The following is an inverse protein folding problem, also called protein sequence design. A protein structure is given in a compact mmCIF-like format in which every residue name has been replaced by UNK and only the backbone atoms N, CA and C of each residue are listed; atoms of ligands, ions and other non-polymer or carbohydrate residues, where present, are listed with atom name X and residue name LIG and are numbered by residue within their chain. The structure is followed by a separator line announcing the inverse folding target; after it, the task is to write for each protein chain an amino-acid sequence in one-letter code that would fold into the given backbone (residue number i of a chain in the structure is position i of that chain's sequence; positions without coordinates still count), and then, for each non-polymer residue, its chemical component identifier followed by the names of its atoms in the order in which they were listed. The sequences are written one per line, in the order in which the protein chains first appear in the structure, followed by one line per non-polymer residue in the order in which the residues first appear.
data_IF_217746330255
#
_entry.id   IF_217746330255
#
_cell.length_a   1.000
_cell.length_b   1.000
_cell.length_c   1.000
_cell.angle_alpha   90.00
_cell.angle_beta   90.00
_cell.angle_gamma   90.00
#
_symmetry.space_group_name_H-M   'P 1'
#
loop_
_entity.id
_entity.type
_entity.pdbx_description
1 polymer ?
#
# COMPACT_ATOMS: atom_id res chain seq x y z
N UNK A 1 1.34 -47.54 -33.84
CA UNK A 1 2.39 -47.82 -33.74
C UNK A 1 2.39 -47.91 -35.49
N UNK A 2 3.16 -46.92 -36.24
CA UNK A 2 4.09 -47.92 -36.94
C UNK A 2 5.42 -47.72 -37.83
N UNK A 3 5.53 -46.10 -37.60
CA UNK A 3 6.59 -45.40 -38.33
C UNK A 3 7.95 -45.67 -38.22
N UNK A 4 7.94 -46.26 -36.98
CA UNK A 4 9.60 -46.41 -36.45
C UNK A 4 9.83 -48.25 -36.73
N UNK A 5 9.49 -48.67 -37.76
CA UNK A 5 9.35 -49.94 -38.14
C UNK A 5 10.01 -50.63 -39.75
N UNK A 6 10.30 -49.47 -40.17
CA UNK A 6 10.67 -49.74 -42.00
C UNK A 6 12.12 -48.72 -42.28
N UNK A 7 12.57 -48.27 -41.38
CA UNK A 7 14.11 -47.66 -41.56
C UNK A 7 14.92 -47.71 -40.18
N UNK A 8 16.06 -49.03 -40.41
CA UNK A 8 16.81 -49.32 -38.97
C UNK A 8 17.09 -47.67 -38.69
N UNK A 9 16.67 -47.05 -37.59
CA UNK A 9 17.27 -45.68 -37.23
C UNK A 9 18.87 -45.95 -37.28
N UNK A 10 19.60 -44.57 -37.82
CA UNK A 10 21.11 -44.58 -38.47
C UNK A 10 21.84 -45.08 -37.24
N UNK A 11 22.71 -46.38 -37.09
CA UNK A 11 23.50 -46.28 -35.91
C UNK A 11 24.20 -45.27 -35.23
N UNK A 12 24.33 -44.82 -33.80
CA UNK A 12 24.91 -43.88 -32.92
C UNK A 12 25.71 -43.20 -33.03
N UNK A 13 26.84 -43.99 -33.94
CA UNK A 13 27.92 -43.59 -34.27
C UNK A 13 28.10 -42.70 -35.51
N UNK A 14 26.92 -42.52 -36.12
CA UNK A 14 26.52 -42.21 -37.73
C UNK A 14 25.79 -40.33 -37.57
N UNK A 15 26.67 -39.95 -38.29
CA UNK A 15 25.83 -38.12 -38.55
C UNK A 15 25.05 -38.24 -39.82
N UNK A 16 24.30 -37.28 -39.85
CA UNK A 16 23.29 -37.65 -41.25
C UNK A 16 23.43 -35.87 -42.14
N UNK A 17 23.43 -35.27 -42.71
CA UNK A 17 23.06 -34.42 -43.17
C UNK A 17 22.21 -34.32 -44.53
N UNK A 18 20.77 -34.08 -44.92
CA UNK A 18 19.60 -34.13 -45.58
C UNK A 18 19.91 -32.90 -46.52
N UNK A 19 20.25 -32.96 -47.87
CA UNK A 19 19.81 -31.68 -48.69
C UNK A 19 19.32 -32.00 -49.98
N UNK A 20 18.47 -30.89 -50.07
CA UNK A 20 17.82 -30.75 -51.41
C UNK A 20 18.71 -31.11 -52.52
N UNK A 21 18.26 -31.96 -53.58
CA UNK A 21 18.97 -31.50 -55.08
C UNK A 21 18.31 -30.95 -56.15
N UNK A 22 17.09 -31.40 -56.50
CA UNK A 22 16.50 -30.47 -57.21
C UNK A 22 14.55 -30.95 -56.87
N UNK A 23 13.85 -30.18 -57.27
CA UNK A 23 12.63 -30.07 -57.29
C UNK A 23 11.99 -30.09 -59.05
N UNK A 24 11.09 -30.61 -58.81
CA UNK A 24 10.67 -31.01 -60.50
C UNK A 24 8.93 -31.14 -60.45
N UNK A 25 8.31 -29.95 -60.16
CA UNK A 25 6.89 -29.80 -60.18
C UNK A 25 6.80 -30.57 -58.77
N UNK A 26 6.66 -31.60 -57.98
CA UNK A 26 5.17 -31.94 -57.00
C UNK A 26 6.47 -33.23 -56.58
N UNK A 27 7.31 -33.53 -57.19
CA UNK A 27 8.28 -34.40 -56.62
C UNK A 27 9.91 -33.49 -56.10
N UNK A 28 10.47 -33.52 -54.52
CA UNK A 28 11.60 -33.28 -54.31
C UNK A 28 12.62 -34.04 -54.29
N UNK A 29 13.69 -34.37 -54.81
CA UNK A 29 14.60 -35.04 -54.74
C UNK A 29 15.90 -34.41 -53.42
N UNK A 30 15.85 -35.59 -52.50
CA UNK A 30 16.94 -35.28 -51.32
C UNK A 30 18.31 -36.30 -51.65
N UNK A 31 19.17 -35.71 -51.34
CA UNK A 31 20.40 -36.71 -51.31
C UNK A 31 20.46 -37.03 -49.61
N UNK A 32 20.17 -37.83 -49.12
CA UNK A 32 20.88 -38.08 -47.30
C UNK A 32 22.44 -38.37 -47.40
N UNK A 33 23.02 -37.90 -47.42
CA UNK A 33 24.57 -37.76 -46.40
C UNK A 33 24.80 -38.60 -45.16
N UNK A 34 25.39 -39.44 -44.87
CA UNK A 34 25.32 -40.17 -43.97
C UNK A 34 27.22 -40.27 -43.36
N UNK A 35 27.98 -40.44 -42.48
CA UNK A 35 29.46 -40.47 -42.21
C UNK A 35 29.74 -40.72 -40.70
N UNK A 36 30.33 -41.66 -40.76
CA UNK A 36 30.78 -41.97 -39.41
C UNK A 36 31.38 -41.05 -38.33
N UNK A 37 30.94 -40.88 -37.05
CA UNK A 37 31.80 -40.07 -36.34
C UNK A 37 32.81 -39.93 -36.33
N UNK A 38 33.80 -41.14 -36.10
CA UNK A 38 35.32 -41.88 -36.26
C UNK A 38 35.75 -40.60 -37.38
N UNK A 39 35.38 -40.45 -38.36
CA UNK A 39 35.95 -39.56 -39.76
C UNK A 39 35.52 -38.45 -39.62
N UNK A 40 35.10 -37.97 -38.80
CA UNK A 40 34.85 -36.30 -38.44
C UNK A 40 36.07 -36.15 -37.73
N UNK A 41 36.53 -37.23 -36.84
CA UNK A 41 37.00 -36.77 -35.52
C UNK A 41 38.76 -36.67 -35.67
N UNK A 42 38.88 -36.27 -37.41
CA UNK A 42 40.60 -35.82 -38.15
C UNK A 42 40.98 -34.83 -37.14
N UNK A 43 42.08 -34.61 -36.79
CA UNK A 43 43.25 -33.29 -36.48
C UNK A 43 43.22 -32.23 -37.31
N UNK A 44 42.54 -32.01 -38.55
CA UNK A 44 42.41 -31.59 -39.57
C UNK A 44 40.83 -30.04 -39.35
N UNK A 45 39.95 -31.31 -38.75
CA UNK A 45 38.49 -30.59 -38.16
C UNK A 45 38.48 -29.76 -36.88
N UNK A 46 39.78 -30.59 -36.03
CA UNK A 46 39.48 -30.16 -34.54
C UNK A 46 38.57 -28.35 -34.12
N UNK A 47 38.95 -27.35 -35.15
CA UNK A 47 39.15 -26.18 -34.98
C UNK A 47 37.73 -25.62 -35.80
N UNK A 48 37.50 -26.95 -36.10
CA UNK A 48 35.84 -26.46 -36.95
C UNK A 48 34.72 -26.80 -36.68
N UNK A 49 33.89 -25.62 -36.13
CA UNK A 49 32.63 -26.26 -35.80
C UNK A 49 31.61 -27.15 -36.52
N UNK A 50 31.75 -27.15 -37.96
CA UNK A 50 30.98 -27.51 -38.80
C UNK A 50 32.32 -28.17 -39.76
N UNK A 51 31.66 -29.65 -40.85
CA UNK A 51 32.40 -30.49 -41.43
C UNK A 51 31.83 -30.45 -42.92
N UNK A 52 32.67 -29.55 -43.85
CA UNK A 52 31.57 -29.60 -45.17
C UNK A 52 32.37 -31.11 -45.93
N UNK A 53 31.68 -31.92 -46.14
CA UNK A 53 31.77 -33.19 -47.43
C UNK A 53 31.36 -32.74 -48.21
N UNK A 54 31.69 -32.60 -49.83
CA UNK A 54 31.35 -32.51 -50.96
C UNK A 54 31.37 -34.14 -51.92
N UNK A 55 30.05 -34.05 -52.20
CA UNK A 55 29.80 -35.85 -53.25
C UNK A 55 29.18 -35.33 -54.52
N UNK A 56 29.68 -35.98 -56.04
CA UNK A 56 28.97 -36.23 -57.00
C UNK A 56 28.44 -37.58 -56.89
N UNK A 57 26.48 -36.66 -56.59
CA UNK A 57 25.41 -37.41 -56.99
C UNK A 57 24.39 -37.26 -57.97
N UNK A 58 24.82 -38.68 -59.40
CA UNK A 58 24.07 -38.28 -60.28
C UNK A 58 24.94 -37.34 -61.33
N UNK A 59 24.08 -36.37 -61.41
CA UNK A 59 24.82 -35.49 -62.72
C UNK A 59 25.10 -34.08 -61.63
N UNK A 60 24.79 -33.90 -60.55
CA UNK A 60 25.14 -32.63 -59.00
C UNK A 60 26.20 -32.93 -58.60
N UNK A 61 26.91 -31.58 -58.08
CA UNK A 61 28.08 -32.05 -56.86
C UNK A 61 27.19 -31.05 -55.68
N UNK A 62 27.25 -32.08 -54.56
CA UNK A 62 26.15 -31.57 -53.57
C UNK A 62 26.97 -31.69 -52.09
N UNK A 63 26.53 -30.46 -51.39
CA UNK A 63 27.52 -30.28 -50.32
C UNK A 63 27.06 -30.39 -49.14
N UNK A 64 27.52 -31.56 -48.14
CA UNK A 64 26.69 -32.08 -46.44
C UNK A 64 27.27 -31.15 -46.02
N UNK A 65 27.09 -30.52 -44.66
CA UNK A 65 27.64 -29.93 -43.74
C UNK A 65 27.06 -31.25 -42.07
N UNK A 66 28.19 -31.52 -41.42
CA UNK A 66 28.15 -32.38 -40.19
C UNK A 66 28.59 -31.26 -39.46
N UNK A 67 27.82 -31.81 -38.04
CA UNK A 67 28.64 -30.82 -36.85
C UNK A 67 29.29 -31.95 -36.37
N UNK A 68 30.49 -31.08 -36.24
CA UNK A 68 31.53 -31.37 -35.26
C UNK A 68 31.49 -31.92 -34.02
N UNK A 69 31.61 -33.18 -33.53
CA UNK A 69 31.61 -33.11 -32.38
C UNK A 69 32.72 -33.09 -31.40
N UNK A 70 33.77 -32.85 -31.78
CA UNK A 70 34.79 -33.14 -31.12
C UNK A 70 35.40 -31.19 -31.83
N UNK A 71 34.94 -30.57 -32.13
CA UNK A 71 35.06 -29.12 -32.33
C UNK A 71 35.27 -28.38 -30.43
N UNK A 72 36.64 -28.09 -30.24
CA UNK A 72 36.64 -27.33 -28.85
C UNK A 72 36.29 -26.27 -28.64
N UNK A 73 35.69 -26.31 -27.56
CA UNK A 73 34.88 -25.31 -27.54
C UNK A 73 35.04 -24.21 -26.41
N UNK A 74 36.13 -23.09 -26.97
CA UNK A 74 36.90 -22.38 -26.39
C UNK A 74 36.33 -21.24 -25.20
N UNK A 75 35.09 -21.02 -25.43
CA UNK A 75 34.29 -19.91 -24.40
C UNK A 75 34.64 -20.18 -22.98
N UNK A 76 34.92 -21.78 -22.69
CA UNK A 76 35.73 -22.21 -21.17
C UNK A 76 37.00 -21.13 -20.91
N UNK A 77 38.08 -21.00 -21.71
CA UNK A 77 39.19 -20.31 -21.75
C UNK A 77 39.05 -18.94 -21.86
N UNK A 78 37.75 -18.45 -22.67
CA UNK A 78 37.97 -16.56 -22.86
C UNK A 78 37.08 -15.73 -21.31
N UNK A 79 36.51 -17.05 -20.08
CA UNK A 79 35.95 -15.63 -19.39
C UNK A 79 36.87 -16.09 -18.26
N UNK A 80 37.62 -17.14 -18.20
CA UNK A 80 38.80 -16.95 -17.02
C UNK A 80 39.58 -16.03 -17.29
N UNK A 81 39.72 -15.15 -18.68
CA UNK A 81 40.56 -13.98 -18.83
C UNK A 81 39.89 -12.67 -18.15
N UNK A 82 38.65 -12.86 -18.43
CA UNK A 82 37.82 -11.39 -17.49
C UNK A 82 37.71 -11.94 -15.97
N UNK A 83 37.91 -12.75 -15.39
CA UNK A 83 37.54 -13.24 -13.93
C UNK A 83 37.94 -12.65 -13.12
N UNK A 84 39.29 -12.25 -13.05
CA UNK A 84 40.36 -10.60 -12.28
C UNK A 84 39.38 -9.45 -12.39
N UNK A 85 39.13 -8.64 -13.68
CA UNK A 85 38.62 -7.75 -13.98
C UNK A 85 37.25 -7.94 -12.84
N UNK A 86 36.66 -8.94 -13.18
CA UNK A 86 35.14 -8.81 -12.36
C UNK A 86 35.29 -9.12 -10.88
N UNK A 87 35.84 -9.80 -10.88
CA UNK A 87 36.60 -9.65 -9.00
C UNK A 87 36.68 -8.39 -8.82
N UNK A 88 37.32 -7.39 -9.33
CA UNK A 88 37.85 -6.33 -9.04
C UNK A 88 36.65 -5.22 -8.98
N UNK A 89 35.91 -5.52 -9.99
CA UNK A 89 34.74 -4.62 -9.60
C UNK A 89 33.99 -5.07 -8.71
N UNK A 90 33.55 -6.30 -8.54
CA UNK A 90 32.74 -6.65 -7.88
C UNK A 90 33.14 -6.03 -5.95
N UNK A 91 34.34 -6.21 -5.99
CA UNK A 91 34.79 -5.98 -4.75
C UNK A 91 34.66 -4.35 -4.42
N UNK A 92 35.14 -3.61 -5.58
CA UNK A 92 34.46 -2.37 -5.73
C UNK A 92 33.50 -1.67 -5.65
N UNK A 93 32.03 -2.80 -6.06
CA UNK A 93 30.70 -2.17 -5.63
C UNK A 93 30.46 -2.61 -4.21
N UNK A 94 31.02 -3.70 -3.55
CA UNK A 94 30.78 -4.41 -2.42
C UNK A 94 31.33 -3.14 -1.27
N UNK A 95 32.28 -2.96 -1.16
CA UNK A 95 33.08 -1.51 -0.52
C UNK A 95 31.84 -0.26 -0.95
N UNK A 96 31.60 0.25 -1.85
CA UNK A 96 30.62 1.11 -2.01
C UNK A 96 29.37 1.19 -1.05
N UNK A 97 28.63 -0.10 -1.20
CA UNK A 97 27.41 -0.60 -0.81
C UNK A 97 27.91 -0.68 1.08
N UNK A 98 28.70 -0.91 1.62
CA UNK A 98 28.94 -1.31 2.80
C UNK A 98 29.32 0.77 3.09
N UNK A 99 29.83 1.20 2.46
CA UNK A 99 30.08 2.53 3.12
C UNK A 99 28.12 3.04 3.01
N UNK A 100 27.75 3.02 1.87
CA UNK A 100 26.27 3.44 1.85
C UNK A 100 25.84 2.94 2.84
N UNK A 101 26.00 1.61 3.22
CA UNK A 101 25.02 1.12 4.14
C UNK A 101 25.29 1.84 5.86
N UNK A 102 26.66 1.81 6.08
CA UNK A 102 26.89 2.99 7.24
C UNK A 102 26.63 3.84 7.48
N UNK A 103 26.79 4.59 6.43
CA UNK A 103 25.79 6.27 6.45
C UNK A 103 24.62 6.42 6.27
N UNK A 104 23.82 5.57 6.30
CA UNK A 104 22.56 5.05 6.11
C UNK A 104 22.11 4.93 7.45
N UNK A 105 22.94 3.85 8.12
CA UNK A 105 22.52 3.22 9.83
C UNK A 105 22.85 4.86 10.54
N UNK A 106 23.70 5.38 10.79
CA UNK A 106 23.98 6.53 11.35
C UNK A 106 23.09 7.71 10.76
N UNK A 107 22.59 7.77 9.73
CA UNK A 107 21.75 8.81 9.66
C UNK A 107 20.51 8.59 10.57
N UNK A 108 19.96 7.12 10.03
CA UNK A 108 18.68 6.84 11.03
C UNK A 108 18.91 7.16 12.21
N UNK A 109 19.96 6.76 13.08
CA UNK A 109 20.05 6.69 14.35
C UNK A 109 20.00 8.11 14.71
N UNK A 110 20.80 8.80 13.93
CA UNK A 110 20.42 10.44 14.37
C UNK A 110 19.35 11.14 14.38
N UNK A 111 18.68 11.07 12.38
CA UNK A 111 17.27 11.75 12.29
C UNK A 111 16.22 10.77 13.32
N UNK A 112 16.09 9.51 13.63
CA UNK A 112 14.83 9.19 13.67
C UNK A 112 14.54 10.00 15.40
N UNK A 113 15.28 10.22 16.06
CA UNK A 113 15.35 10.43 17.34
C UNK A 113 14.99 12.21 17.53
N UNK A 114 15.08 13.01 15.94
CA UNK A 114 14.58 14.16 15.92
C UNK A 114 13.16 14.18 15.44
N UNK A 115 12.78 13.12 14.65
CA UNK A 115 11.10 12.45 14.04
C UNK A 115 10.70 12.28 15.06
N UNK A 116 11.13 11.56 16.21
CA UNK A 116 10.27 10.90 17.22
C UNK A 116 10.22 12.22 18.26
N UNK A 117 10.78 12.91 18.87
CA UNK A 117 11.17 14.13 19.43
C UNK A 117 9.53 15.09 18.99
N UNK A 118 9.94 15.67 17.30
CA UNK A 118 8.75 16.37 16.43
C UNK A 118 7.44 15.60 16.85
N UNK A 119 7.61 13.84 16.67
CA UNK A 119 5.95 13.46 16.81
C UNK A 119 5.72 13.23 18.20
N UNK A 120 6.50 13.43 19.07
CA UNK A 120 6.02 13.45 21.03
C UNK A 120 5.15 14.71 21.08
N UNK A 121 5.91 15.83 20.77
CA UNK A 121 5.48 17.30 20.08
C UNK A 121 3.91 17.58 19.77
N UNK A 122 3.70 17.13 18.47
CA UNK A 122 2.43 16.97 17.79
C UNK A 122 1.66 16.16 18.57
N UNK A 123 2.16 14.74 19.32
CA UNK A 123 1.18 14.45 20.02
C UNK A 123 -0.10 14.72 20.93
N UNK A 124 1.51 15.78 21.99
CA UNK A 124 1.26 16.46 23.16
C UNK A 124 0.22 17.47 22.80
N UNK A 125 0.61 18.31 21.80
CA UNK A 125 -0.32 19.43 21.16
C UNK A 125 -1.71 18.97 21.03
N UNK A 126 -1.98 18.00 20.35
CA UNK A 126 -3.19 17.16 19.95
C UNK A 126 -4.14 17.06 21.03
N UNK A 127 -2.86 16.44 22.41
CA UNK A 127 -3.93 16.07 23.44
C UNK A 127 -4.33 17.19 24.18
N UNK A 128 -3.51 18.19 24.33
CA UNK A 128 -4.05 19.56 24.76
C UNK A 128 -4.78 19.98 24.48
N UNK A 129 -5.34 20.17 22.66
CA UNK A 129 -6.54 20.76 22.30
C UNK A 129 -7.71 20.01 22.40
N UNK A 130 -7.58 18.86 22.65
CA UNK A 130 -8.34 17.81 22.59
C UNK A 130 -9.10 18.27 24.35
N UNK A 131 -8.25 18.76 25.40
CA UNK A 131 -8.42 19.07 26.58
C UNK A 131 -9.05 20.21 26.74
N UNK A 132 -8.62 21.54 26.01
CA UNK A 132 -9.07 22.49 25.66
C UNK A 132 -10.51 22.71 25.30
N UNK A 133 -10.55 21.77 23.64
CA UNK A 133 -12.14 21.39 23.53
C UNK A 133 -12.78 20.97 24.36
N UNK A 134 -12.90 20.19 25.43
CA UNK A 134 -13.66 19.45 26.73
C UNK A 134 -13.93 20.33 27.10
N UNK A 135 -12.70 21.63 28.13
CA UNK A 135 -13.10 21.91 28.78
C UNK A 135 -13.83 23.16 28.32
N UNK A 136 -14.17 23.71 27.07
CA UNK A 136 -15.05 24.63 26.22
C UNK A 136 -16.12 23.92 26.35
N UNK A 137 -16.74 22.74 25.89
CA UNK A 137 -18.03 22.09 25.87
C UNK A 137 -18.32 21.96 27.21
N UNK A 138 -17.59 21.76 28.44
CA UNK A 138 -18.21 21.75 29.84
C UNK A 138 -18.68 23.16 30.58
N UNK A 139 -17.56 24.23 29.94
CA UNK A 139 -18.07 25.39 30.26
C UNK A 139 -19.87 26.12 29.63
N UNK A 140 -20.19 25.36 27.67
CA UNK A 140 -20.49 25.86 27.52
C UNK A 140 -21.69 25.41 28.06
N UNK A 141 -21.89 23.93 28.53
CA UNK A 141 -23.17 23.24 29.25
C UNK A 141 -23.67 23.62 30.55
N UNK A 142 -22.04 24.62 31.43
CA UNK A 142 -22.47 25.39 32.58
C UNK A 142 -22.92 26.19 32.31
N UNK A 143 -23.14 27.16 31.64
CA UNK A 143 -23.75 28.30 31.35
C UNK A 143 -24.86 28.08 30.76
N UNK A 144 -25.31 26.87 30.14
CA UNK A 144 -26.51 26.79 29.52
C UNK A 144 -27.27 26.28 30.38
N UNK A 145 -26.92 25.84 31.73
CA UNK A 145 -27.05 25.16 33.36
C UNK A 145 -27.41 26.45 33.95
N UNK A 146 -26.74 26.84 33.89
CA UNK A 146 -26.52 28.39 34.77
C UNK A 146 -28.01 28.99 35.84
N UNK A 147 -27.95 28.95 36.54
CA UNK A 147 -29.33 29.89 37.13
C UNK A 147 -30.03 31.38 36.49
N UNK A 148 -29.23 32.02 36.29
CA UNK A 148 -28.92 33.19 35.58
C UNK A 148 -29.84 33.03 34.23
N UNK A 149 -29.14 32.25 33.15
CA UNK A 149 -29.92 32.04 32.04
C UNK A 149 -31.32 31.66 31.86
N UNK A 150 -31.66 30.69 33.37
CA UNK A 150 -32.95 30.28 33.37
C UNK A 150 -33.33 31.52 33.87
N UNK A 151 -33.15 32.08 34.47
CA UNK A 151 -33.96 33.27 35.31
C UNK A 151 -34.08 34.03 34.20
N UNK A 152 -33.30 34.29 32.92
CA UNK A 152 -33.48 35.23 31.98
C UNK A 152 -34.56 34.91 30.73
N UNK A 153 -34.26 33.15 30.79
CA UNK A 153 -35.71 32.43 29.59
C UNK A 153 -37.05 32.60 30.73
N UNK A 154 -36.98 32.26 31.94
CA UNK A 154 -38.41 32.08 32.69
C UNK A 154 -39.23 33.46 32.67
N UNK A 155 -37.84 34.93 33.46
CA UNK A 155 -38.53 36.26 32.80
C UNK A 155 -39.05 36.51 31.51
N UNK A 156 -38.32 36.59 30.41
CA UNK A 156 -39.09 36.57 29.04
C UNK A 156 -40.26 35.78 29.03
N UNK A 157 -40.51 34.72 29.02
CA UNK A 157 -41.95 34.15 28.72
C UNK A 157 -42.71 34.85 30.05
N UNK A 158 -42.90 34.76 31.21
CA UNK A 158 -44.03 35.81 32.04
C UNK A 158 -43.96 37.03 31.43
N UNK A 159 -42.92 37.87 31.09
CA UNK A 159 -42.87 39.00 30.45
C UNK A 159 -43.47 39.50 29.40
N UNK A 160 -45.09 39.07 29.24
CA UNK A 160 -45.62 39.79 28.10
C UNK A 160 -46.42 40.59 28.09
N UNK A 161 -45.96 41.52 26.84
CA UNK A 161 -46.40 42.85 26.76
C UNK A 161 -47.70 43.50 27.32
N UNK A 162 -48.02 44.17 28.50
CA UNK A 162 -49.24 44.89 28.33
C UNK A 162 -49.86 43.72 30.25
N UNK A 163 -48.97 42.75 30.45
CA UNK A 163 -49.02 42.01 31.59
C UNK A 163 -49.32 42.71 32.88
N UNK A 164 -49.84 42.92 33.82
CA UNK A 164 -49.70 43.60 35.29
C UNK A 164 -47.90 42.53 35.63
N UNK A 165 -47.25 43.54 36.64
CA UNK A 165 -46.19 42.76 37.38
C UNK A 165 -46.58 42.04 38.46
N UNK A 166 -45.49 40.85 38.21
CA UNK A 166 -45.80 39.21 39.19
C UNK A 166 -45.20 39.81 40.83
N UNK A 167 -45.72 39.96 41.84
CA UNK A 167 -45.12 40.66 43.04
C UNK A 167 -44.30 39.17 43.77
N UNK A 168 -43.46 39.61 43.25
CA UNK A 168 -42.41 38.23 44.14
C UNK A 168 -41.91 38.24 45.49
N UNK A 169 -41.94 37.42 46.46
CA UNK A 169 -40.95 37.54 47.78
C UNK A 169 -39.53 37.97 47.65
N UNK A 170 -39.26 36.51 46.66
CA UNK A 170 -37.73 35.98 46.07
C UNK A 170 -37.75 35.06 45.30
N UNK A 171 -36.57 34.46 44.99
CA UNK A 171 -36.28 33.35 43.90
C UNK A 171 -35.31 32.74 44.56
N UNK A 172 -34.98 31.41 43.75
CA UNK A 172 -33.60 30.52 44.46
C UNK A 172 -33.53 29.92 43.08
N UNK A 173 -32.53 29.97 42.78
CA UNK A 173 -32.54 29.08 41.15
C UNK A 173 -31.10 27.94 41.77
N UNK A 174 -31.26 26.90 41.15
CA UNK A 174 -30.01 25.64 41.21
C UNK A 174 -30.17 25.12 39.41
N UNK A 175 -29.15 24.27 39.67
CA UNK A 175 -28.54 24.32 37.85
C UNK A 175 -29.59 23.85 36.71
N UNK A 176 -30.66 22.98 38.24
CA UNK A 176 -32.01 22.81 37.19
C UNK A 176 -33.22 23.10 37.37
N UNK A 177 -33.21 24.06 38.02
CA UNK A 177 -34.64 24.51 38.83
C UNK A 177 -34.52 25.71 39.25
N UNK A 178 -35.18 26.36 38.72
CA UNK A 178 -35.88 27.62 39.78
C UNK A 178 -36.96 28.14 40.14
N UNK A 179 -37.17 28.53 41.34
CA UNK A 179 -37.94 28.15 42.46
C UNK A 179 -38.27 29.86 42.33
N UNK A 180 -39.50 30.32 42.36
CA UNK A 180 -40.17 31.71 42.29
C UNK A 180 -41.20 31.91 43.55
N UNK A 181 -40.49 32.59 44.85
CA UNK A 181 -41.85 32.95 45.79
C UNK A 181 -42.79 34.38 45.50
N UNK A 182 -43.90 33.87 46.38
CA UNK A 182 -44.92 34.76 45.90
C UNK A 182 -45.71 34.96 47.30
N UNK A 183 -46.17 35.96 47.89
CA UNK A 183 -46.99 36.22 48.72
C UNK A 183 -48.12 35.95 48.18
N UNK A 184 -49.06 35.62 50.22
CA UNK A 184 -50.05 34.88 49.76
C UNK A 184 -51.68 36.02 49.14
N UNK A 185 -51.98 34.83 48.15
CA UNK A 185 -53.27 35.42 47.15
C UNK A 185 -52.69 36.18 45.76
N UNK A 186 -51.29 36.09 45.70
CA UNK A 186 -50.78 36.34 44.57
C UNK A 186 -51.54 35.84 43.14
N UNK A 187 -51.54 36.56 42.22
CA UNK A 187 -51.90 35.56 40.59
C UNK A 187 -50.91 34.97 40.23
N UNK A 188 -50.93 34.11 39.91
CA UNK A 188 -50.18 32.71 39.35
C UNK A 188 -50.38 32.23 38.33
N UNK A 189 -51.62 32.39 37.15
CA UNK A 189 -52.04 32.49 36.11
C UNK A 189 -50.97 32.23 35.07
N UNK A 190 -50.26 33.72 34.88
CA UNK A 190 -49.01 34.19 33.96
C UNK A 190 -47.58 33.24 34.12
N UNK A 191 -47.46 32.77 35.70
CA UNK A 191 -46.28 31.98 36.02
C UNK A 191 -46.65 30.46 35.41
N UNK A 192 -47.93 30.08 35.71
CA UNK A 192 -48.46 28.46 35.46
C UNK A 192 -48.50 28.42 33.87
N UNK A 193 -48.93 29.26 33.44
CA UNK A 193 -48.77 29.42 31.34
C UNK A 193 -47.59 29.44 31.02
N UNK A 194 -46.87 30.07 31.85
CA UNK A 194 -45.21 29.80 31.48
C UNK A 194 -44.38 28.72 31.76
N UNK A 195 -45.25 27.94 32.19
CA UNK A 195 -45.19 26.49 32.30
C UNK A 195 -44.27 26.00 34.33
N UNK A 196 -44.69 26.60 34.51
CA UNK A 196 -44.27 26.36 36.35
C UNK A 196 -45.54 25.81 36.51
N UNK A 197 -44.89 25.50 38.22
CA UNK A 197 -45.15 24.28 38.62
C UNK A 197 -45.66 24.70 40.33
N UNK A 198 -46.91 24.42 40.70
CA UNK A 198 -47.36 25.46 42.20
C UNK A 198 -46.61 24.19 43.43
N UNK A 199 -45.96 24.51 44.22
CA UNK A 199 -45.87 23.55 44.94
C UNK A 199 -46.28 24.29 46.72
N UNK A 200 -46.73 23.33 47.16
CA UNK A 200 -46.78 23.50 48.79
C UNK A 200 -45.78 23.89 49.82
N UNK A 201 -46.43 25.16 50.79
CA UNK A 201 -46.15 25.88 51.50
C UNK A 201 -45.95 27.89 50.86
N UNK A 202 -45.84 28.64 51.45
CA UNK A 202 -46.16 29.97 50.94
C UNK A 202 -45.51 29.85 49.25
N UNK A 203 -46.97 30.79 48.54
CA UNK A 203 -46.68 29.99 47.38
C UNK A 203 -45.74 30.41 46.30
N UNK A 204 -45.36 28.57 45.99
CA UNK A 204 -44.13 28.49 45.67
C UNK A 204 -44.42 28.23 44.05
N UNK A 205 -43.89 29.04 42.84
CA UNK A 205 -43.77 27.95 41.47
C UNK A 205 -42.48 27.73 40.99
N UNK A 206 -42.72 26.88 40.45
CA UNK A 206 -41.23 25.41 40.31
C UNK A 206 -40.65 26.03 39.04
N UNK A 207 -40.22 26.01 38.35
CA UNK A 207 -39.86 26.11 36.49
C UNK A 207 -38.53 24.92 36.60
N UNK A 208 -38.96 23.77 36.01
CA UNK A 208 -38.12 22.64 35.52
C UNK A 208 -37.32 22.59 34.48
N UNK A 209 -36.34 21.71 33.66
CA UNK A 209 -35.42 21.99 33.09
C UNK A 209 -35.87 21.85 31.67
N UNK A 210 -37.48 21.10 31.49
CA UNK A 210 -38.11 21.16 30.06
C UNK A 210 -38.74 22.85 29.68
N UNK A 211 -38.89 23.47 30.86
CA UNK A 211 -39.28 24.65 30.33
C UNK A 211 -38.22 25.85 29.33
N UNK A 212 -36.79 25.65 29.66
CA UNK A 212 -35.93 26.36 29.03
C UNK A 212 -34.56 25.61 28.34
N UNK A 213 -34.81 23.99 28.17
CA UNK A 213 -34.37 23.39 27.16
C UNK A 213 -34.73 23.41 25.78
#
# INVERSE_FOLDING_TARGET
MQLDRLSPLPATDTAYDLVMIRQDGAETLYALGIVRKAHLSDAAYANRRHITLTRAVETNEVTFRFRNPHAVDDREVRWLKHAPKAAVIAMGIALITTAASQRASTWREQRMVEIAAVQRQAARAALDAELQASARADWTDLERTDAATRLLCVAQKVSTPGGAPVPLLGYAGEAKELVLRLPEGADTSSLLAAGGIEQGGPTAIVFGQEVCG
#
